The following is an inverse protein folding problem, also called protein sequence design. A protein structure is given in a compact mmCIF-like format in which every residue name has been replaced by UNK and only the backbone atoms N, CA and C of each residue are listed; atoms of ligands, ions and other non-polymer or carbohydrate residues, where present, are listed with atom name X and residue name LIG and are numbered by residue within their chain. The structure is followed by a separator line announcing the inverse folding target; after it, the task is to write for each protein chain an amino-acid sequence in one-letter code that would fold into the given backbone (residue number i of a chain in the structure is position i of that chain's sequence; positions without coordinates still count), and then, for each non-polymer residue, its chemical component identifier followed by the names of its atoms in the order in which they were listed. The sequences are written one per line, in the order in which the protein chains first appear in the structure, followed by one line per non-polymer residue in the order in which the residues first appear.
data_IF_770164179344
#
_entry.id   IF_770164179344
#
_cell.length_a   1.000
_cell.length_b   1.000
_cell.length_c   1.000
_cell.angle_alpha   90.00
_cell.angle_beta   90.00
_cell.angle_gamma   90.00
#
_symmetry.space_group_name_H-M   'P 1'
#
loop_
_entity.id
_entity.type
_entity.pdbx_description
1 polymer ?
#
# COMPACT_ATOMS: atom_id res chain seq x y z
N UNK A 1 -8.35 46.79 11.22
CA UNK A 1 -7.98 45.07 12.15
C UNK A 1 -8.87 44.24 12.11
N UNK A 2 -9.13 43.27 11.96
CA UNK A 2 -7.44 42.47 12.43
C UNK A 2 -6.82 41.79 11.57
N UNK A 3 -5.80 41.00 12.18
CA UNK A 3 -4.78 40.89 10.70
C UNK A 3 -4.18 39.22 11.46
N UNK A 4 -4.25 38.16 10.16
CA UNK A 4 -3.23 37.40 10.90
C UNK A 4 -3.76 35.84 11.35
N UNK A 5 -3.62 34.51 11.26
CA UNK A 5 -2.23 34.65 11.09
C UNK A 5 -2.61 33.23 10.22
N UNK A 6 -2.20 32.96 8.69
CA UNK A 6 -1.84 31.91 7.90
C UNK A 6 -0.79 31.24 8.27
N UNK A 7 -0.89 30.02 9.13
CA UNK A 7 0.77 29.24 9.25
C UNK A 7 1.50 28.95 7.74
N UNK A 8 2.35 30.32 8.11
CA UNK A 8 4.01 29.96 7.02
C UNK A 8 4.53 29.02 7.67
N UNK A 9 4.21 27.39 7.00
CA UNK A 9 5.05 26.37 7.75
C UNK A 9 4.27 25.36 6.24
N UNK A 10 4.68 25.58 4.86
CA UNK A 10 4.78 24.49 4.01
C UNK A 10 6.34 24.97 3.35
N UNK A 11 6.91 24.37 3.99
CA UNK A 11 8.89 24.94 3.29
C UNK A 11 9.26 23.36 3.57
N UNK A 12 8.79 21.99 3.55
CA UNK A 12 9.78 20.93 3.12
C UNK A 12 8.67 20.94 1.60
N UNK A 13 9.77 20.33 0.66
CA UNK A 13 9.52 19.82 -0.36
C UNK A 13 9.36 18.88 -0.81
N UNK A 14 9.22 17.95 0.19
CA UNK A 14 8.69 16.67 0.35
C UNK A 14 7.38 15.72 0.66
N UNK A 15 6.48 16.92 0.87
CA UNK A 15 5.23 16.64 1.15
C UNK A 15 4.20 16.16 -0.29
N UNK A 16 3.37 15.35 0.28
CA UNK A 16 2.99 14.55 -1.03
C UNK A 16 1.46 14.09 -0.02
N UNK A 17 0.57 13.45 -0.99
CA UNK A 17 -0.92 12.60 -0.84
C UNK A 17 -0.91 11.29 -1.11
N UNK A 18 -1.06 10.58 -0.06
CA UNK A 18 -1.01 9.07 -0.87
C UNK A 18 -2.34 8.81 -0.92
N UNK A 19 -2.73 7.70 -1.84
CA UNK A 19 -4.40 7.61 -2.49
C UNK A 19 -4.66 5.96 -3.00
N UNK A 20 -5.66 5.46 -2.90
CA UNK A 20 -6.01 4.50 -3.73
C UNK A 20 -7.05 5.28 -4.87
N UNK A 21 -6.83 4.48 -6.16
CA UNK A 21 -7.64 4.45 -7.02
C UNK A 21 -8.83 4.11 -6.37
N UNK A 22 -10.26 5.45 -6.91
CA UNK A 22 -11.83 5.48 -5.99
C UNK A 22 -12.31 3.59 -6.88
N UNK A 23 -12.30 2.82 -8.06
CA UNK A 23 -12.46 2.01 -8.32
C UNK A 23 -11.72 0.48 -7.35
N UNK A 24 -10.42 1.13 -7.26
CA UNK A 24 -10.04 -0.16 -6.26
C UNK A 24 -10.35 0.02 -5.00
N UNK A 25 -10.39 1.16 -4.26
CA UNK A 25 -10.80 1.05 -2.34
C UNK A 25 -12.01 0.69 -2.86
N UNK A 26 -13.01 0.73 -3.63
CA UNK A 26 -14.43 0.23 -3.47
C UNK A 26 -14.57 -1.63 -4.06
N UNK A 27 -13.09 -2.16 -4.33
CA UNK A 27 -13.11 -3.31 -4.56
C UNK A 27 -12.87 -4.00 -3.36
N UNK A 28 -12.07 -3.45 -1.62
CA UNK A 28 -11.75 -4.15 -0.92
C UNK A 28 -12.94 -4.34 -0.29
N UNK A 29 -12.77 -5.78 0.19
CA UNK A 29 -13.52 -6.63 1.44
C UNK A 29 -13.59 -6.61 2.68
N UNK A 30 -14.57 -6.93 3.36
CA UNK A 30 -14.61 -7.03 4.42
C UNK A 30 -13.72 -8.25 4.65
N UNK A 31 -13.78 -9.23 4.51
CA UNK A 31 -13.35 -10.53 4.95
C UNK A 31 -12.84 -11.08 3.41
N UNK A 32 -11.75 -12.12 3.07
CA UNK A 32 -10.72 -12.84 2.16
C UNK A 32 -10.72 -13.97 2.28
N UNK A 33 -10.79 -15.02 1.37
CA UNK A 33 -10.39 -16.42 1.28
C UNK A 33 -9.12 -16.34 1.58
N UNK A 34 -8.22 -17.04 2.58
CA UNK A 34 -6.82 -17.59 2.59
C UNK A 34 -6.49 -18.88 1.85
N UNK A 35 -5.06 -18.78 1.45
CA UNK A 35 -4.83 -20.42 1.19
C UNK A 35 -3.67 -21.12 2.21
N UNK A 36 -4.23 -22.16 2.55
CA UNK A 36 -2.66 -22.94 3.75
C UNK A 36 -2.02 -23.76 2.70
N UNK A 37 -1.03 -23.26 2.34
CA UNK A 37 0.23 -23.85 1.84
C UNK A 37 0.77 -24.79 2.32
N UNK A 38 1.38 -26.25 1.82
CA UNK A 38 2.51 -27.19 3.04
C UNK A 38 3.50 -26.21 3.50
N UNK A 39 4.02 -26.52 4.66
CA UNK A 39 4.97 -25.98 5.33
C UNK A 39 4.22 -24.66 6.60
N UNK A 40 3.09 -24.40 6.64
CA UNK A 40 2.29 -23.54 7.63
C UNK A 40 1.97 -22.28 7.08
N UNK A 41 3.38 -21.75 5.79
CA UNK A 41 2.69 -20.62 5.34
C UNK A 41 1.04 -20.38 4.75
N UNK A 42 0.81 -19.10 5.33
CA UNK A 42 -0.62 -18.81 5.35
C UNK A 42 -0.19 -17.53 4.38
N UNK A 43 -1.52 -17.04 3.03
CA UNK A 43 -1.81 -16.23 2.51
C UNK A 43 -3.10 -15.77 2.22
N UNK A 44 -3.33 -14.44 2.00
CA UNK A 44 -4.51 -14.07 1.45
C UNK A 44 -4.86 -14.66 -0.76
N UNK A 45 -6.16 -15.10 -0.29
CA UNK A 45 -5.99 -15.86 -1.96
C UNK A 45 -6.30 -14.66 -2.92
N UNK A 46 -7.66 -13.73 -2.39
CA UNK A 46 -8.27 -12.61 -3.48
C UNK A 46 -7.94 -11.70 -2.60
N UNK A 47 -6.84 -10.89 -2.42
CA UNK A 47 -6.85 -9.53 -1.66
C UNK A 47 -6.23 -8.66 -3.14
N UNK A 48 -6.61 -7.50 -3.19
CA UNK A 48 -7.56 -6.69 -2.69
C UNK A 48 -9.15 -7.64 -3.74
N UNK A 49 -8.87 -7.72 -3.75
CA UNK A 49 -10.23 -7.83 -4.75
C UNK A 49 -10.04 -9.74 -6.02
N UNK A 50 -10.95 -10.03 -6.34
CA UNK A 50 -11.02 -11.31 -7.09
C UNK A 50 -10.40 -10.96 -8.43
N UNK A 51 -10.26 -11.63 -9.75
CA UNK A 51 -9.75 -11.94 -10.69
C UNK A 51 -10.77 -11.36 -11.74
N UNK A 52 -11.04 -9.90 -11.71
CA UNK A 52 -12.06 -9.00 -13.20
C UNK A 52 -13.21 -9.67 -12.34
N UNK A 53 -13.39 -9.01 -11.06
CA UNK A 53 -14.54 -9.47 -9.70
C UNK A 53 -15.09 -10.99 -9.25
N UNK A 54 -14.67 -11.77 -10.29
CA UNK A 54 -15.05 -13.40 -10.13
C UNK A 54 -14.22 -14.21 -9.19
N UNK A 55 -14.60 -14.67 -8.31
CA UNK A 55 -13.69 -15.76 -7.72
C UNK A 55 -13.30 -17.26 -8.33
N UNK A 56 -11.95 -17.48 -8.34
CA UNK A 56 -11.13 -18.53 -9.17
C UNK A 56 -11.19 -19.04 -7.82
N UNK A 57 -12.34 -20.65 -8.62
CA UNK A 57 -12.24 -21.63 -7.78
C UNK A 57 -10.85 -22.42 -7.27
N UNK A 58 -10.11 -23.12 -7.81
CA UNK A 58 -9.06 -23.50 -7.85
C UNK A 58 -7.60 -22.74 -8.11
N UNK A 59 -7.47 -21.14 -8.42
CA UNK A 59 -6.58 -20.70 -8.37
C UNK A 59 -6.27 -19.73 -7.51
N UNK A 60 -5.20 -18.65 -7.16
CA UNK A 60 -4.84 -17.38 -7.01
C UNK A 60 -5.86 -16.68 -7.80
N UNK A 61 -6.61 -15.90 -6.76
CA UNK A 61 -7.28 -14.72 -7.54
C UNK A 61 -7.38 -13.82 -7.33
N UNK A 62 -6.27 -13.13 -6.50
CA UNK A 62 -6.16 -11.63 -5.76
C UNK A 62 -4.90 -10.97 -7.41
N UNK A 63 -5.35 -9.37 -6.56
CA UNK A 63 -4.45 -8.27 -7.48
C UNK A 63 -3.05 -7.29 -7.34
N UNK A 64 -2.97 -6.44 -7.58
CA UNK A 64 -1.79 -5.77 -7.22
C UNK A 64 -2.92 -4.65 -6.71
N UNK A 65 -2.10 -3.99 -5.27
CA UNK A 65 -2.34 -2.96 -4.56
C UNK A 65 -1.79 -1.74 -5.51
N UNK A 66 -2.67 -0.67 -6.20
CA UNK A 66 -2.14 0.46 -6.73
C UNK A 66 -2.72 1.41 -6.14
N UNK A 67 -1.27 1.90 -5.37
CA UNK A 67 -1.17 3.29 -4.89
C UNK A 67 -0.66 4.33 -6.03
N UNK A 68 -1.17 5.17 -5.18
CA UNK A 68 -0.70 6.85 -6.42
C UNK A 68 -0.41 7.78 -4.97
N UNK A 69 0.85 8.42 -5.22
CA UNK A 69 1.49 9.02 -4.61
C UNK A 69 1.42 10.55 -5.84
N UNK A 70 0.40 11.86 -5.27
CA UNK A 70 1.10 13.02 -5.53
C UNK A 70 1.54 14.07 -4.58
N UNK A 71 2.87 14.33 -5.53
CA UNK A 71 3.64 15.41 -4.56
C UNK A 71 2.71 16.51 -4.59
N UNK A 72 3.19 17.29 -3.62
CA UNK A 72 2.47 18.61 -3.29
C UNK A 72 3.59 19.99 -3.51
N UNK A 73 3.70 20.57 -4.37
CA UNK A 73 4.50 22.21 -4.73
C UNK A 73 5.39 21.49 -5.85
N UNK A 74 6.05 22.95 -6.26
CA UNK A 74 7.08 22.36 -7.57
C UNK A 74 7.97 22.21 -7.62
N UNK A 75 9.06 21.50 -6.45
CA UNK A 75 9.74 21.31 -6.25
C UNK A 75 10.52 20.21 -6.60
N UNK A 76 10.56 19.74 -8.10
CA UNK A 76 11.47 18.84 -8.57
C UNK A 76 12.28 18.05 -8.29
N UNK A 77 12.64 18.14 -6.95
CA UNK A 77 13.78 17.46 -6.30
C UNK A 77 13.95 16.11 -6.65
N UNK A 78 15.03 15.27 -7.25
CA UNK A 78 15.02 13.71 -7.27
C UNK A 78 15.03 13.20 -5.90
N UNK A 79 13.97 13.27 -5.13
CA UNK A 79 13.22 12.63 -4.26
C UNK A 79 12.95 11.44 -4.48
N UNK A 80 13.64 10.53 -3.98
CA UNK A 80 13.38 8.62 -4.25
C UNK A 80 11.90 8.69 -3.28
N UNK A 81 11.03 8.18 -3.69
CA UNK A 81 10.07 7.60 -3.31
C UNK A 81 9.83 6.25 -2.83
N UNK A 82 9.69 5.69 -1.33
CA UNK A 82 9.73 4.18 -1.47
C UNK A 82 7.70 4.07 -0.51
N UNK A 83 7.66 2.89 -1.23
CA UNK A 83 6.12 2.65 -0.14
C UNK A 83 6.29 1.47 -0.04
N UNK A 84 5.99 1.46 1.25
CA UNK A 84 6.16 -0.25 1.93
C UNK A 84 4.66 -0.29 2.62
N UNK A 85 4.12 -1.34 2.83
CA UNK A 85 3.30 -2.18 3.16
C UNK A 85 3.36 -3.01 4.46
N UNK A 86 2.33 -3.65 5.58
CA UNK A 86 2.40 -4.80 6.13
C UNK A 86 0.92 -4.80 6.28
N UNK A 87 0.33 -6.46 6.84
CA UNK A 87 -0.51 -6.35 8.03
C UNK A 87 -0.58 -6.38 8.49
N UNK A 88 -1.43 -4.96 9.28
CA UNK A 88 -1.17 -5.32 11.10
C UNK A 88 -2.23 -6.30 11.80
N UNK A 89 -2.32 -6.71 12.44
CA UNK A 89 -3.45 -7.50 13.27
C UNK A 89 -4.28 -6.43 14.03
N UNK A 90 -5.27 -7.13 14.28
CA UNK A 90 -6.16 -5.54 14.92
C UNK A 90 -6.04 -6.81 16.58
N UNK A 91 -6.09 -5.95 17.55
CA UNK A 91 -5.32 -5.89 19.00
C UNK A 91 -7.09 -6.06 19.87
N UNK A 92 -6.90 -6.66 20.84
CA UNK A 92 -8.49 -7.02 22.04
C UNK A 92 -9.11 -5.36 21.74
N UNK A 93 -7.63 -4.24 21.91
CA UNK A 93 -8.56 -3.52 21.96
C UNK A 93 -9.35 -2.49 20.40
N UNK A 94 -9.55 -3.35 20.01
CA UNK A 94 -9.90 -3.09 18.64
C UNK A 94 -8.59 -2.31 17.51
N UNK A 95 -7.74 -1.84 18.13
CA UNK A 95 -6.46 -1.13 16.87
C UNK A 95 -5.88 -1.73 16.50
N UNK A 96 -5.49 -1.43 14.95
CA UNK A 96 -4.19 -2.53 14.45
C UNK A 96 -3.03 -1.93 15.13
N UNK A 97 -2.08 -3.22 14.97
CA UNK A 97 -0.89 -3.22 15.91
C UNK A 97 -0.23 -3.07 14.77
N UNK A 98 0.13 -1.39 14.50
CA UNK A 98 1.14 -0.87 13.74
C UNK A 98 2.75 -1.22 13.91
N UNK A 99 3.25 -1.80 12.80
CA UNK A 99 4.58 -1.67 13.01
C UNK A 99 5.55 -0.63 12.56
N UNK A 100 6.65 -0.15 12.86
CA UNK A 100 7.26 0.58 12.83
C UNK A 100 8.63 0.32 12.60
N UNK A 101 9.31 0.75 11.26
CA UNK A 101 10.93 0.34 10.85
C UNK A 101 11.77 1.69 11.21
N UNK A 102 13.25 1.21 11.88
CA UNK A 102 13.97 2.57 11.88
C UNK A 102 14.84 2.48 10.51
N UNK A 103 15.06 1.28 9.65
CA UNK A 103 15.78 1.36 8.50
C UNK A 103 14.60 0.86 7.50
N UNK A 104 15.18 1.80 6.04
CA UNK A 104 13.61 0.76 4.99
C UNK A 104 13.69 -0.96 5.16
N UNK A 105 12.53 -1.18 4.72
CA UNK A 105 12.43 -2.52 4.63
C UNK A 105 12.72 -3.21 3.66
N UNK A 106 13.70 -4.41 3.32
CA UNK A 106 14.21 -4.88 1.98
C UNK A 106 13.03 -5.55 1.84
N UNK A 107 13.42 -5.58 -0.32
CA UNK A 107 12.32 -6.60 -0.43
C UNK A 107 13.13 -8.27 0.11
N UNK A 108 13.20 -8.54 0.53
CA UNK A 108 13.45 -9.75 1.08
C UNK A 108 12.68 -10.07 2.26
N UNK A 109 12.26 -8.96 2.98
CA UNK A 109 11.63 -8.88 4.61
C UNK A 109 10.82 -9.31 4.02
N UNK A 110 9.84 -10.68 4.91
CA UNK A 110 8.70 -11.40 5.36
C UNK A 110 7.63 -10.60 5.39
N UNK A 111 8.15 -9.58 6.68
CA UNK A 111 6.79 -9.20 6.77
C UNK A 111 6.61 -7.69 6.02
N UNK A 112 7.28 -7.11 5.47
CA UNK A 112 7.01 -5.89 4.24
C UNK A 112 6.69 -6.22 2.79
N UNK A 113 6.22 -5.61 2.32
CA UNK A 113 5.80 -5.37 0.85
C UNK A 113 6.20 -4.01 0.68
N UNK A 114 7.12 -4.11 -0.33
CA UNK A 114 7.65 -3.44 -0.93
C UNK A 114 7.38 -3.01 -2.26
N UNK A 115 6.78 -1.87 -2.28
CA UNK A 115 5.81 -1.19 -3.91
C UNK A 115 6.65 -1.20 -5.09
N UNK A 116 6.49 -1.76 -6.25
CA UNK A 116 7.50 -1.21 -7.66
C UNK A 116 7.03 -0.32 -8.48
N UNK A 117 7.37 0.75 -8.38
CA UNK A 117 7.55 1.56 -9.68
C UNK A 117 6.89 1.39 -11.21
N UNK A 118 5.59 2.07 -11.24
CA UNK A 118 4.67 1.52 -12.52
C UNK A 118 5.34 2.33 -13.07
N UNK A 119 4.83 3.92 -13.06
CA UNK A 119 4.88 4.89 -13.42
C UNK A 119 5.18 6.50 -12.77
N UNK A 120 5.73 7.37 -13.08
CA UNK A 120 6.08 8.53 -12.99
C UNK A 120 5.80 9.87 -13.96
N UNK A 121 4.94 10.06 -13.81
CA UNK A 121 4.30 11.59 -14.36
C UNK A 121 4.29 12.68 -14.05
N UNK A 122 5.19 13.37 -13.96
CA UNK A 122 5.34 15.04 -13.33
C UNK A 122 5.76 14.68 -11.94
N UNK A 123 4.32 15.41 -10.98
CA UNK A 123 4.05 15.10 -9.79
C UNK A 123 2.98 13.87 -9.23
N UNK A 124 2.82 12.75 -10.05
CA UNK A 124 2.50 11.72 -9.54
C UNK A 124 3.27 10.59 -10.07
N UNK A 125 3.09 9.59 -9.35
CA UNK A 125 4.03 8.74 -8.87
C UNK A 125 3.24 7.09 -8.58
N UNK A 126 2.84 6.39 -9.69
CA UNK A 126 2.10 5.14 -9.09
C UNK A 126 2.96 3.97 -8.97
N UNK A 127 2.56 3.55 -7.61
CA UNK A 127 3.22 2.32 -7.46
C UNK A 127 2.64 1.48 -7.21
N UNK A 128 2.84 0.07 -7.16
CA UNK A 128 2.21 -1.28 -7.06
C UNK A 128 2.93 -2.03 -6.20
N UNK A 129 1.87 -2.69 -4.93
CA UNK A 129 2.08 -3.51 -3.77
C UNK A 129 1.98 -4.66 -4.16
N UNK A 130 2.27 -6.20 -4.58
CA UNK A 130 2.10 -7.35 -4.23
C UNK A 130 2.03 -7.39 -6.12
N UNK A 131 3.01 -8.03 -6.41
CA UNK A 131 2.72 -8.34 -7.62
C UNK A 131 2.50 -9.82 -7.81
N UNK A 132 2.17 -10.50 -9.12
CA UNK A 132 1.71 -12.17 -9.44
C UNK A 132 2.65 -12.83 -8.61
N UNK A 133 3.65 -12.29 -8.23
CA UNK A 133 5.13 -13.36 -8.02
C UNK A 133 5.18 -13.36 -6.58
N UNK A 134 4.16 -12.09 -5.70
CA UNK A 134 4.27 -12.09 -4.14
C UNK A 134 3.11 -12.24 -4.23
N UNK A 135 2.90 -13.31 -2.60
CA UNK A 135 1.42 -13.34 -2.29
C UNK A 135 1.09 -12.73 -0.92
N UNK A 136 0.05 -12.11 -0.82
CA UNK A 136 -0.34 -11.37 0.55
C UNK A 136 -0.33 -12.21 1.69
N UNK A 137 0.78 -12.54 2.18
CA UNK A 137 0.88 -12.89 3.77
C UNK A 137 0.71 -12.52 4.68
N UNK A 138 0.14 -13.29 6.20
CA UNK A 138 0.12 -12.98 7.11
C UNK A 138 -0.38 -13.42 8.01
N UNK A 139 -0.10 -13.17 9.14
CA UNK A 139 -0.06 -14.05 10.73
C UNK A 139 1.32 -14.50 11.02
#
# INVERSE_FOLDING_TARGET
MSSSIFPSLIRDGNCGVLYFDLAQWNAFRPSYQRNNKNGGMKNLRCFPDCCNGVHAKTSFCGSPVTIHFQRLGLHRASSHVHVVAQFAPITDSGMPRWATFATLPSPSDPDWYVGNCVSVDGLEIVMSLNTIAKVWHYG
#
